data_IF_714635873695
#
_entry.id   IF_714635873695
#
_cell.length_a   1.000
_cell.length_b   1.000
_cell.length_c   1.000
_cell.angle_alpha   90.00
_cell.angle_beta   90.00
_cell.angle_gamma   90.00
#
_symmetry.space_group_name_H-M   'P 1'
#
loop_
_entity.id
_entity.type
_entity.pdbx_description
1 polymer ?
#
# COMPACT_ATOMS: atom_id res chain seq x y z
N UNK A 1 -14.16 4.28 -17.32
CA UNK A 1 -13.21 3.55 -17.33
C UNK A 1 -11.57 3.64 -16.92
N UNK A 2 -11.38 2.75 -15.91
CA UNK A 2 -9.93 2.72 -14.90
C UNK A 2 -8.62 2.91 -15.98
N UNK A 3 -7.94 3.87 -15.51
CA UNK A 3 -6.68 4.32 -16.13
C UNK A 3 -5.77 2.85 -15.70
N UNK A 4 -5.69 1.68 -16.69
CA UNK A 4 -4.33 0.91 -16.00
C UNK A 4 -2.74 1.45 -15.74
N UNK A 5 -2.87 2.46 -16.30
CA UNK A 5 -1.04 2.72 -16.13
C UNK A 5 -1.13 3.47 -14.91
N UNK A 6 -1.67 2.57 -13.46
CA UNK A 6 -0.61 3.71 -11.98
C UNK A 6 0.62 2.48 -11.92
N UNK A 7 1.62 3.78 -11.87
CA UNK A 7 2.56 3.52 -11.38
C UNK A 7 2.47 2.84 -9.46
N UNK A 8 3.05 1.64 -9.46
CA UNK A 8 3.10 0.60 -8.12
C UNK A 8 4.49 0.71 -8.13
N UNK A 9 4.79 1.33 -6.78
CA UNK A 9 6.22 0.33 -6.53
C UNK A 9 6.40 0.77 -5.26
N UNK A 10 7.48 -0.57 -5.03
CA UNK A 10 7.71 -1.21 -3.61
C UNK A 10 8.67 -0.21 -2.91
N UNK A 11 8.58 0.40 -1.88
CA UNK A 11 9.62 1.43 -1.12
C UNK A 11 9.63 1.10 -0.12
N UNK A 12 10.44 2.08 0.51
CA UNK A 12 10.62 2.03 2.37
C UNK A 12 11.87 0.79 2.23
N UNK A 13 11.16 0.68 3.92
CA UNK A 13 11.89 -0.43 4.75
C UNK A 13 11.82 -2.03 4.11
N UNK A 14 11.07 -1.81 3.35
CA UNK A 14 10.75 -3.91 3.08
C UNK A 14 11.77 -3.94 1.65
N UNK A 15 12.16 -3.28 0.74
CA UNK A 15 12.99 -2.59 0.07
C UNK A 15 14.36 -3.43 0.75
N UNK A 16 15.04 -2.40 1.65
CA UNK A 16 16.20 -2.80 2.31
C UNK A 16 15.52 -4.21 2.97
N UNK A 17 14.90 -4.46 3.45
CA UNK A 17 15.29 -6.28 4.53
C UNK A 17 14.84 -6.90 3.28
N UNK A 18 13.78 -6.74 2.00
CA UNK A 18 14.33 -8.07 0.97
C UNK A 18 15.59 -8.05 0.54
N UNK A 19 16.79 -7.09 0.83
CA UNK A 19 18.33 -6.81 0.34
C UNK A 19 18.92 -7.87 1.29
N UNK A 20 18.28 -7.68 2.53
CA UNK A 20 18.88 -8.43 3.99
C UNK A 20 18.89 -9.79 4.04
N UNK A 21 17.89 -10.70 2.87
CA UNK A 21 17.56 -11.71 2.80
C UNK A 21 16.22 -11.69 4.41
N UNK A 22 15.92 -10.93 4.99
CA UNK A 22 14.80 -11.09 5.83
C UNK A 22 13.44 -10.77 5.18
N UNK A 23 12.23 -11.96 6.11
CA UNK A 23 10.85 -11.73 5.49
C UNK A 23 10.43 -10.47 6.31
N UNK A 24 9.71 -10.57 4.80
CA UNK A 24 8.57 -8.99 5.08
C UNK A 24 7.40 -9.08 6.10
N UNK A 25 6.77 -8.19 7.31
CA UNK A 25 5.81 -8.43 7.78
C UNK A 25 5.02 -6.93 6.84
N UNK A 26 5.83 -6.08 6.69
CA UNK A 26 4.80 -4.74 6.37
C UNK A 26 5.90 -4.35 4.75
N UNK A 27 4.84 -3.95 4.04
CA UNK A 27 4.53 -3.83 2.60
C UNK A 27 4.30 -2.33 1.99
N UNK A 28 5.52 -1.41 1.98
CA UNK A 28 5.26 -0.46 1.84
C UNK A 28 4.78 -0.11 0.10
N UNK A 29 3.98 0.85 0.03
CA UNK A 29 3.45 0.87 -1.94
C UNK A 29 3.57 2.55 -1.79
N UNK A 30 4.16 2.65 -2.62
CA UNK A 30 3.94 4.24 -3.80
C UNK A 30 3.37 4.02 -4.88
N UNK A 31 2.01 4.71 -4.89
CA UNK A 31 1.28 4.70 -6.15
C UNK A 31 0.83 6.01 -6.39
N UNK A 32 0.85 5.98 -7.76
CA UNK A 32 0.57 7.23 -8.88
C UNK A 32 -1.00 7.24 -9.10
N UNK A 33 -1.89 7.20 -8.03
CA UNK A 33 -3.13 7.37 -7.89
C UNK A 33 -3.92 7.58 -6.94
N UNK A 34 -5.27 7.02 -7.03
CA UNK A 34 -5.92 7.12 -6.16
C UNK A 34 -5.97 5.82 -5.56
N UNK A 35 -5.20 6.16 -3.98
CA UNK A 35 -4.76 5.17 -2.85
C UNK A 35 -6.21 4.73 -2.30
N UNK A 36 -7.01 5.14 -2.37
CA UNK A 36 -8.31 5.08 -1.11
C UNK A 36 -9.50 4.01 -2.59
N UNK A 37 -8.98 4.34 -3.53
CA UNK A 37 -9.56 3.37 -4.61
C UNK A 37 -9.52 1.95 -4.63
N UNK A 38 -7.99 2.14 -4.43
CA UNK A 38 -7.24 1.15 -4.64
C UNK A 38 -6.66 0.07 -3.46
N UNK A 39 -6.57 0.55 -2.38
CA UNK A 39 -7.07 0.29 -1.35
C UNK A 39 -8.39 -0.36 -0.82
N UNK A 40 -9.19 -0.17 -0.87
CA UNK A 40 -10.48 -0.61 -1.27
C UNK A 40 -11.08 -2.04 -1.75
N UNK A 41 -10.52 -1.91 -2.90
CA UNK A 41 -10.23 -3.02 -4.16
C UNK A 41 -9.38 -4.07 -3.84
N UNK A 42 -8.47 -3.89 -3.26
CA UNK A 42 -7.40 -5.01 -2.78
C UNK A 42 -7.30 -5.28 -1.23
N UNK A 43 -8.32 -4.60 -0.87
CA UNK A 43 -9.29 -5.52 0.71
C UNK A 43 -10.29 -6.23 0.03
N UNK A 44 -11.42 -5.70 -0.48
CA UNK A 44 -12.45 -6.29 -1.05
C UNK A 44 -12.16 -7.74 -1.95
N UNK A 45 -10.44 -7.77 -2.78
CA UNK A 45 -10.10 -8.63 -3.82
C UNK A 45 -9.64 -9.64 -3.15
N UNK A 46 -8.76 -9.73 -1.89
CA UNK A 46 -7.74 -10.69 -1.04
C UNK A 46 -8.55 -10.72 0.72
N UNK A 47 -9.86 -10.06 0.90
CA UNK A 47 -10.18 -10.46 1.92
C UNK A 47 -9.28 -9.93 3.32
N UNK A 48 -8.92 -8.47 3.02
CA UNK A 48 -8.01 -7.70 4.41
C UNK A 48 -9.49 -6.49 4.62
N UNK A 49 -8.91 -6.11 5.44
CA UNK A 49 -9.46 -5.37 6.45
C UNK A 49 -8.94 -3.73 6.41
N UNK A 50 -9.54 -2.86 5.23
CA UNK A 50 -9.22 -1.27 4.73
C UNK A 50 -9.20 -0.41 6.45
N UNK A 51 -8.30 0.64 6.41
CA UNK A 51 -8.23 1.32 7.70
C UNK A 51 -7.57 2.37 6.80
N UNK A 52 -8.41 4.19 6.87
CA UNK A 52 -7.92 5.46 7.01
C UNK A 52 -7.90 5.78 8.01
N UNK A 53 -6.57 6.22 8.89
CA UNK A 53 -6.36 6.40 9.83
C UNK A 53 -6.76 7.93 9.83
N UNK A 54 -7.73 8.53 9.32
CA UNK A 54 -8.24 10.20 9.44
C UNK A 54 -7.57 11.04 8.69
N UNK A 55 -8.05 12.41 8.37
CA UNK A 55 -7.91 13.01 7.42
C UNK A 55 -6.43 13.59 7.47
N UNK A 56 -5.68 13.53 8.38
CA UNK A 56 -4.56 13.99 8.56
C UNK A 56 -3.20 12.99 8.12
N UNK A 57 -3.27 12.14 7.68
CA UNK A 57 -2.27 11.15 7.17
C UNK A 57 -2.41 10.63 5.36
N UNK A 58 -1.80 10.86 4.69
CA UNK A 58 -2.17 10.22 3.27
C UNK A 58 -1.68 8.82 3.01
N UNK A 59 -1.90 8.70 4.01
CA UNK A 59 -1.98 6.82 4.19
C UNK A 59 -3.16 5.59 4.25
N UNK A 60 -3.13 4.96 3.69
CA UNK A 60 -4.18 4.03 3.91
C UNK A 60 -3.81 2.42 3.77
N UNK A 61 -4.02 1.85 4.93
CA UNK A 61 -3.40 0.45 4.99
C UNK A 61 -4.60 -0.46 5.16
N UNK A 62 -3.70 -1.61 4.84
CA UNK A 62 -5.04 -2.67 4.43
C UNK A 62 -4.04 -3.75 5.63
N UNK A 63 -4.86 -4.46 6.17
CA UNK A 63 -4.38 -5.62 7.02
C UNK A 63 -5.21 -7.28 6.75
N UNK A 64 -3.75 -7.90 6.32
CA UNK A 64 -4.28 -9.30 6.10
C UNK A 64 -4.04 -10.23 7.35
N UNK A 65 -5.13 -10.11 8.74
CA UNK A 65 -4.56 -11.17 9.88
C UNK A 65 -4.35 -12.38 9.51
N UNK A 66 -4.63 -13.37 9.03
CA UNK A 66 -4.68 -14.60 8.60
C UNK A 66 -3.22 -14.80 8.13
N UNK A 67 -2.54 -13.69 7.54
CA UNK A 67 -1.05 -13.87 6.93
C UNK A 67 -0.13 -12.97 7.83
N UNK A 68 -0.61 -12.35 8.88
CA UNK A 68 0.17 -11.10 10.04
C UNK A 68 1.01 -10.28 8.62
N UNK A 69 0.42 -9.96 7.45
CA UNK A 69 0.71 -8.83 6.72
C UNK A 69 0.00 -7.33 7.01
N UNK A 70 0.74 -6.86 6.55
CA UNK A 70 -0.06 -5.29 6.28
C UNK A 70 0.28 -4.62 5.11
N UNK A 71 -0.03 -3.96 4.17
CA UNK A 71 0.06 -3.07 2.83
C UNK A 71 0.03 -1.53 3.65
N UNK A 72 0.63 -0.47 3.12
CA UNK A 72 1.02 0.58 3.60
C UNK A 72 0.46 1.74 2.12
N UNK A 73 -0.57 2.18 1.43
CA UNK A 73 -0.24 2.94 0.75
C UNK A 73 -0.45 4.43 0.60
N UNK A 74 0.63 4.91 0.00
CA UNK A 74 0.39 6.21 -0.17
C UNK A 74 0.58 6.75 -1.48
N UNK A 75 -0.10 7.63 -1.89
CA UNK A 75 0.39 8.58 -3.17
C UNK A 75 1.27 9.39 -3.46
N UNK A 76 2.01 9.07 -4.63
CA UNK A 76 3.08 9.87 -5.29
C UNK A 76 2.35 10.89 -5.11
N UNK A 77 3.15 11.83 -4.61
CA UNK A 77 3.46 13.29 -5.00
C UNK A 77 4.51 14.18 -5.65
N UNK A 78 3.99 14.38 -6.36
CA UNK A 78 5.29 15.03 -7.30
C UNK A 78 5.19 16.43 -6.93
N UNK A 79 6.10 16.81 -5.81
CA UNK A 79 6.60 18.33 -5.97
C UNK A 79 7.17 19.00 -7.48
N UNK A 80 7.22 19.95 -8.14
CA UNK A 80 7.30 20.57 -8.88
C UNK A 80 8.01 21.92 -8.50
#
# INVERSE_FOLDING_TARGET
>A
MINRNVGIYVVGGFVRDLYLGRGPKDLDLLVDGDVEYLGHDIARTFGGVFIKPGDRYSVVKIVFESHGLSLDLTSLKTTL
#
